data_IF_689671090231
#
_entry.id   IF_689671090231
#
_cell.length_a   1.000
_cell.length_b   1.000
_cell.length_c   1.000
_cell.angle_alpha   90.00
_cell.angle_beta   90.00
_cell.angle_gamma   90.00
#
_symmetry.space_group_name_H-M   'P 1'
#
loop_
_entity.id
_entity.type
_entity.pdbx_description
1 polymer ?
#
# COMPACT_ATOMS: atom_id res chain seq x y z
N UNK A 1 20.18 10.12 -10.15
CA UNK A 1 19.50 11.15 -10.43
C UNK A 1 17.74 9.90 -11.04
N UNK A 2 17.15 10.60 -10.24
CA UNK A 2 15.92 10.31 -10.29
C UNK A 2 15.38 10.10 -8.82
N UNK A 3 14.01 10.40 -8.39
CA UNK A 3 13.31 11.39 -8.73
C UNK A 3 12.71 13.09 -8.47
N UNK A 4 13.24 13.88 -9.22
CA UNK A 4 11.99 14.90 -9.01
C UNK A 4 10.99 14.58 -9.72
N UNK A 5 9.86 14.54 -8.70
CA UNK A 5 8.53 14.82 -9.46
C UNK A 5 8.18 15.43 -10.75
N UNK A 6 8.40 14.58 -11.63
CA UNK A 6 8.31 15.71 -13.40
C UNK A 6 7.01 16.30 -13.82
N UNK A 7 6.08 15.80 -12.89
CA UNK A 7 4.85 16.21 -12.67
C UNK A 7 5.07 17.77 -11.66
N UNK A 8 5.03 19.03 -12.51
CA UNK A 8 5.07 20.48 -11.59
C UNK A 8 3.85 20.71 -11.55
N UNK A 9 3.14 20.88 -10.14
CA UNK A 9 1.74 21.06 -10.14
C UNK A 9 1.70 22.03 -10.69
N UNK A 10 2.33 22.91 -11.01
CA UNK A 10 2.09 24.55 -11.55
C UNK A 10 1.86 24.12 -13.37
N UNK A 11 1.27 22.81 -13.79
CA UNK A 11 1.70 22.13 -15.50
C UNK A 11 -0.37 22.16 -15.59
N UNK A 12 -0.66 21.64 -14.20
CA UNK A 12 -2.46 21.04 -14.56
C UNK A 12 -2.87 22.76 -14.28
N UNK A 13 -4.15 22.40 -15.33
CA UNK A 13 -4.58 23.99 -15.44
C UNK A 13 -5.78 24.13 -14.34
N UNK A 14 -6.21 23.39 -13.59
CA UNK A 14 -6.90 23.89 -12.62
C UNK A 14 -6.52 23.24 -10.72
N UNK A 15 -4.81 23.18 -10.69
CA UNK A 15 -4.36 22.65 -9.91
C UNK A 15 -4.46 23.24 -8.40
N UNK A 16 -4.76 25.27 -9.11
CA UNK A 16 -4.47 26.01 -8.44
C UNK A 16 -5.97 26.56 -8.16
N UNK A 17 -6.69 25.91 -8.29
CA UNK A 17 -8.83 26.24 -8.41
C UNK A 17 -9.19 25.25 -7.31
N UNK A 18 -8.53 23.85 -6.80
CA UNK A 18 -8.84 23.25 -6.06
C UNK A 18 -9.15 23.92 -4.69
N UNK A 19 -10.27 23.59 -4.02
CA UNK A 19 -10.89 23.62 -2.90
C UNK A 19 -9.54 23.43 -1.54
N UNK A 20 -9.00 22.53 -1.65
CA UNK A 20 -8.21 22.41 -0.33
C UNK A 20 -6.78 23.92 -0.75
N UNK A 21 -6.63 24.37 -1.65
CA UNK A 21 -5.98 24.74 -2.25
C UNK A 21 -4.67 23.84 -3.08
N UNK A 22 -3.47 24.46 -3.37
CA UNK A 22 -2.79 24.18 -4.72
C UNK A 22 -2.16 23.06 -3.76
N UNK A 23 -1.85 21.82 -4.39
CA UNK A 23 -0.78 21.21 -3.78
C UNK A 23 0.45 21.28 -3.19
N UNK A 24 0.86 20.92 -2.39
CA UNK A 24 1.54 20.69 -1.20
C UNK A 24 2.90 19.40 -0.92
N UNK A 25 2.49 18.53 -1.19
CA UNK A 25 3.11 17.41 -1.09
C UNK A 25 4.39 17.50 -2.42
N UNK A 26 5.65 16.05 -1.93
CA UNK A 26 6.59 16.18 -3.04
C UNK A 26 5.97 15.34 -3.92
N UNK A 27 5.01 14.03 -3.47
CA UNK A 27 4.45 13.16 -4.66
C UNK A 27 2.89 14.05 -5.60
N UNK A 28 2.98 13.85 -6.39
CA UNK A 28 1.98 13.82 -7.51
C UNK A 28 2.34 13.02 -8.10
N UNK A 29 0.54 12.12 -8.70
CA UNK A 29 0.48 11.18 -10.14
C UNK A 29 0.14 11.58 -11.16
N UNK A 30 0.22 10.81 -12.03
CA UNK A 30 -0.36 11.32 -13.38
C UNK A 30 -1.72 11.46 -13.69
N UNK A 31 -2.64 11.20 -12.85
CA UNK A 31 -4.07 11.75 -12.43
C UNK A 31 -3.96 13.24 -12.77
N UNK A 32 -4.87 13.85 -13.64
CA UNK A 32 -4.66 15.61 -13.47
C UNK A 32 -5.50 15.76 -12.56
N UNK A 33 -4.74 16.74 -11.45
CA UNK A 33 -5.18 17.70 -10.29
C UNK A 33 -6.83 18.35 -10.84
N UNK A 34 -8.11 18.09 -10.07
CA UNK A 34 -9.09 18.83 -9.86
C UNK A 34 -9.61 18.51 -11.53
N UNK A 35 -9.82 17.57 -12.21
CA UNK A 35 -9.60 18.04 -14.02
C UNK A 35 -11.30 17.23 -13.47
N UNK A 36 -11.92 16.63 -12.54
CA UNK A 36 -13.20 16.54 -12.46
C UNK A 36 -14.27 16.78 -11.34
N UNK A 37 -13.60 17.16 -10.31
CA UNK A 37 -14.10 18.14 -9.36
C UNK A 37 -13.29 19.39 -8.40
N UNK A 38 -13.89 19.90 -7.89
CA UNK A 38 -12.31 21.09 -7.72
C UNK A 38 -12.45 20.28 -6.19
N UNK A 39 -13.44 19.82 -5.46
CA UNK A 39 -13.07 18.92 -4.06
C UNK A 39 -11.99 17.96 -3.80
N UNK A 40 -11.94 17.27 -4.60
CA UNK A 40 -11.08 16.01 -4.76
C UNK A 40 -9.72 16.20 -5.98
N UNK A 41 -8.82 16.23 -5.66
CA UNK A 41 -7.39 16.48 -6.46
C UNK A 41 -6.87 15.43 -7.26
N UNK A 42 -6.70 14.14 -6.86
CA UNK A 42 -6.82 12.96 -7.76
C UNK A 42 -7.79 12.07 -7.83
N UNK A 43 -9.42 12.01 -8.37
CA UNK A 43 -10.34 11.30 -8.32
C UNK A 43 -10.53 9.65 -8.46
N UNK A 44 -9.87 9.29 -9.15
CA UNK A 44 -9.65 8.06 -9.43
C UNK A 44 -8.79 7.59 -8.34
N UNK A 45 -7.75 7.71 -8.21
CA UNK A 45 -6.75 7.67 -7.39
C UNK A 45 -7.55 7.61 -5.98
N UNK A 46 -8.32 8.72 -5.08
CA UNK A 46 -9.01 8.90 -4.49
C UNK A 46 -9.72 7.54 -4.01
N UNK A 47 -10.86 7.10 -5.44
CA UNK A 47 -11.86 6.08 -4.90
C UNK A 47 -11.00 4.48 -4.73
N UNK A 48 -10.28 4.17 -5.27
CA UNK A 48 -9.59 2.97 -5.74
C UNK A 48 -9.36 2.57 -4.38
N UNK A 49 -9.11 4.04 -3.23
CA UNK A 49 -8.10 3.61 -1.63
C UNK A 49 -9.58 2.74 -1.23
N UNK A 50 -10.57 2.45 -1.52
CA UNK A 50 -12.00 2.02 -0.89
C UNK A 50 -11.43 0.46 -1.27
N UNK A 51 -10.84 0.36 -2.39
CA UNK A 51 -10.42 -1.48 -2.14
C UNK A 51 -9.81 -1.76 -0.73
N UNK A 52 -9.36 -0.99 -0.40
CA UNK A 52 -8.07 -1.30 0.66
C UNK A 52 -9.15 -1.26 2.16
N UNK A 53 -10.32 -0.50 2.10
CA UNK A 53 -10.81 -0.55 3.40
C UNK A 53 -11.79 -1.79 3.20
N UNK A 54 -12.47 -2.15 1.53
CA UNK A 54 -13.19 -3.19 1.38
C UNK A 54 -12.76 -4.27 1.92
N UNK A 55 -11.17 -4.90 1.40
CA UNK A 55 -10.32 -6.12 2.00
C UNK A 55 -10.58 -6.00 3.04
N UNK A 56 -9.95 -5.02 4.04
CA UNK A 56 -9.72 -5.35 5.58
C UNK A 56 -10.81 -5.64 6.09
N UNK A 57 -12.36 -5.32 5.91
CA UNK A 57 -13.25 -5.59 6.37
C UNK A 57 -13.84 -7.16 6.17
N UNK A 58 -13.53 -7.20 4.91
CA UNK A 58 -13.64 -8.92 4.20
C UNK A 58 -12.67 -10.00 5.02
N UNK A 59 -11.60 -9.71 5.31
CA UNK A 59 -10.41 -10.18 5.92
C UNK A 59 -10.54 -10.41 7.38
N UNK A 60 -11.50 -9.55 7.96
CA UNK A 60 -11.84 -9.53 9.51
C UNK A 60 -12.69 -10.43 9.83
N UNK A 61 -12.34 -11.50 10.89
CA UNK A 61 -13.35 -11.78 11.54
C UNK A 61 -14.27 -11.57 12.48
N UNK A 62 -15.44 -10.85 11.60
CA UNK A 62 -16.65 -9.78 12.60
C UNK A 62 -17.34 -10.66 13.60
N UNK A 63 -16.92 -9.95 14.70
CA UNK A 63 -17.76 -9.86 16.15
C UNK A 63 -18.68 -9.07 15.96
N UNK A 64 -20.19 -9.65 15.88
CA UNK A 64 -21.11 -7.82 15.52
C UNK A 64 -21.07 -7.27 17.04
N UNK A 65 -20.74 -8.29 17.97
CA UNK A 65 -20.99 -7.41 19.85
C UNK A 65 -19.81 -6.76 20.11
N UNK A 66 -18.73 -6.57 19.07
CA UNK A 66 -17.66 -5.57 19.47
C UNK A 66 -17.36 -4.34 18.62
N UNK A 67 -18.70 -4.06 18.18
CA UNK A 67 -18.78 -2.55 17.61
C UNK A 67 -18.10 -3.12 16.04
N UNK A 68 -17.96 -2.02 15.34
CA UNK A 68 -17.77 -1.68 13.35
C UNK A 68 -16.43 -2.35 13.33
N UNK A 69 -15.03 -2.00 14.62
CA UNK A 69 -13.59 -2.48 14.08
C UNK A 69 -13.71 -3.68 15.32
N UNK A 70 -15.15 -4.41 15.41
CA UNK A 70 -14.97 -5.43 16.41
C UNK A 70 -14.28 -6.60 16.07
N UNK A 71 -12.89 -7.21 16.24
CA UNK A 71 -12.16 -8.59 15.25
C UNK A 71 -12.10 -8.17 14.49
N UNK A 72 -11.55 -6.93 13.96
CA UNK A 72 -10.25 -6.81 13.23
C UNK A 72 -9.28 -7.07 13.79
N UNK A 73 -7.88 -7.68 13.44
CA UNK A 73 -6.66 -7.93 14.34
C UNK A 73 -5.61 -6.77 13.49
N UNK A 74 -4.36 -6.30 14.19
CA UNK A 74 -3.21 -5.48 13.79
C UNK A 74 -3.25 -5.01 12.21
N UNK A 75 -3.27 -6.47 11.91
CA UNK A 75 -3.02 -6.47 10.02
C UNK A 75 -3.81 -6.01 9.59
N UNK A 76 -5.16 -6.08 9.89
CA UNK A 76 -6.52 -5.96 9.03
C UNK A 76 -6.58 -4.33 9.46
N UNK A 77 -6.33 -3.67 10.50
CA UNK A 77 -6.36 -2.55 11.04
C UNK A 77 -5.50 -1.61 10.37
N UNK A 78 -4.22 -1.84 10.05
CA UNK A 78 -3.14 -1.33 9.22
C UNK A 78 -3.89 -1.25 7.99
N UNK A 79 -4.23 -2.24 7.08
CA UNK A 79 -4.74 -2.23 6.16
C UNK A 79 -5.98 -1.12 5.99
N UNK A 80 -6.55 -0.90 6.95
CA UNK A 80 -7.77 0.11 6.67
C UNK A 80 -6.95 1.13 6.96
N UNK A 81 -6.07 1.21 7.55
CA UNK A 81 -5.54 2.83 7.53
C UNK A 81 -4.91 3.30 6.28
N UNK A 82 -4.19 2.50 5.76
CA UNK A 82 -3.57 2.47 3.91
C UNK A 82 -4.94 2.89 3.58
N UNK A 83 -5.95 2.27 3.44
CA UNK A 83 -7.20 2.97 2.34
C UNK A 83 -7.55 4.43 3.24
N UNK A 84 -8.12 4.71 4.71
CA UNK A 84 -8.07 6.12 4.65
C UNK A 84 -6.74 6.88 4.67
N UNK A 85 -5.88 6.93 5.12
CA UNK A 85 -5.05 7.77 4.68
C UNK A 85 -4.64 8.45 3.19
N UNK A 86 -3.96 7.00 2.11
CA UNK A 86 -4.40 7.12 1.26
C UNK A 86 -5.38 7.48 0.71
N UNK A 87 -6.56 7.62 0.62
CA UNK A 87 -7.68 8.26 0.23
C UNK A 87 -7.37 9.83 0.86
N UNK A 88 -7.29 10.39 1.81
CA UNK A 88 -6.81 11.53 2.59
C UNK A 88 -5.81 12.34 1.21
N UNK A 89 -4.52 11.60 1.27
CA UNK A 89 -3.56 12.21 0.50
C UNK A 89 -4.66 12.51 -0.65
N UNK A 90 -4.92 11.18 -1.76
CA UNK A 90 -4.98 11.53 -3.09
C UNK A 90 -6.14 12.82 -3.13
N UNK A 91 -6.94 13.21 -1.96
CA UNK A 91 -8.45 14.12 -2.22
C UNK A 91 -7.69 14.72 -2.11
N UNK A 92 -6.18 15.61 -1.52
CA UNK A 92 -5.85 16.61 -0.86
C UNK A 92 -4.78 17.11 -1.62
N UNK A 93 -3.69 16.30 -1.90
CA UNK A 93 -2.51 16.31 -2.20
C UNK A 93 -1.65 17.07 -1.08
N UNK A 94 -1.45 17.07 0.06
CA UNK A 94 -1.18 17.94 0.86
C UNK A 94 -0.03 17.22 1.59
N UNK A 95 1.05 17.65 2.29
CA UNK A 95 2.32 17.01 3.03
C UNK A 95 1.75 16.37 4.20
N UNK A 96 0.91 17.40 4.99
CA UNK A 96 0.52 16.21 6.31
C UNK A 96 -0.28 14.97 6.11
N UNK A 97 -1.06 15.02 4.89
CA UNK A 97 -1.92 13.30 4.13
C UNK A 97 -1.03 12.64 4.00
N UNK A 98 0.16 13.03 2.65
CA UNK A 98 0.83 12.34 2.10
C UNK A 98 1.77 11.81 3.38
N UNK A 99 1.87 12.37 4.07
CA UNK A 99 2.93 11.75 6.06
C UNK A 99 1.86 10.77 6.22
N UNK A 100 0.65 11.08 6.37
CA UNK A 100 0.26 10.02 7.07
C UNK A 100 -0.05 9.02 6.30
N UNK A 101 -0.89 8.24 4.63
CA UNK A 101 -0.47 7.76 3.86
C UNK A 101 0.69 7.01 4.03
N UNK A 102 2.17 7.55 3.83
CA UNK A 102 3.45 6.97 3.64
C UNK A 102 3.74 5.95 5.36
N UNK A 103 3.34 6.46 6.25
CA UNK A 103 3.43 6.14 7.70
C UNK A 103 2.57 4.69 7.92
N UNK A 104 1.23 4.52 7.33
CA UNK A 104 0.48 3.41 7.33
C UNK A 104 1.02 2.23 6.78
N UNK A 105 1.46 2.82 5.60
CA UNK A 105 1.92 1.89 4.77
C UNK A 105 3.66 0.93 5.66
N UNK A 106 4.43 2.11 6.62
CA UNK A 106 5.14 1.47 7.54
C UNK A 106 4.26 0.48 8.79
N UNK A 107 3.50 0.96 9.00
CA UNK A 107 2.37 0.33 10.14
C UNK A 107 1.94 -0.77 9.64
N UNK A 108 1.33 -1.25 8.31
CA UNK A 108 1.06 -2.08 8.05
C UNK A 108 1.92 -2.91 7.42
N UNK A 109 3.25 -3.22 7.22
CA UNK A 109 4.27 -3.96 6.95
C UNK A 109 5.25 -4.41 8.16
N UNK A 110 5.02 -3.51 8.94
CA UNK A 110 5.75 -3.94 10.70
C UNK A 110 4.30 -4.87 11.08
N UNK A 111 3.19 -4.92 11.04
CA UNK A 111 2.35 -5.65 11.59
C UNK A 111 2.08 -7.07 10.83
N UNK A 112 2.48 -7.33 9.50
CA UNK A 112 2.97 -8.07 8.47
C UNK A 112 4.76 -8.56 9.07
N UNK A 113 5.18 -8.35 9.68
CA UNK A 113 6.80 -8.27 9.75
C UNK A 113 7.33 -9.05 11.09
N UNK A 114 6.27 -8.39 12.07
CA UNK A 114 5.72 -8.75 13.45
C UNK A 114 5.71 -10.54 13.66
N UNK A 115 4.77 -11.03 13.09
CA UNK A 115 4.67 -12.34 13.26
C UNK A 115 5.63 -13.27 12.48
N UNK A 116 6.12 -13.11 11.42
CA UNK A 116 7.30 -13.57 10.74
C UNK A 116 8.21 -13.95 11.33
N UNK A 117 8.96 -12.70 12.07
CA UNK A 117 9.61 -12.87 12.59
C UNK A 117 10.07 -13.41 14.15
N UNK A 118 8.56 -13.29 14.46
CA UNK A 118 8.70 -14.00 16.29
C UNK A 118 7.84 -15.25 16.10
N UNK A 119 7.65 -15.97 15.09
CA UNK A 119 7.01 -16.99 15.11
C UNK A 119 8.05 -17.88 16.07
N UNK A 120 7.62 -18.68 16.94
CA UNK A 120 8.84 -20.16 17.68
C UNK A 120 8.97 -19.21 18.88
N UNK A 121 9.31 -17.88 18.87
CA UNK A 121 10.31 -17.53 20.32
C UNK A 121 9.23 -17.01 21.78
N UNK A 122 9.68 -17.05 22.44
CA UNK A 122 9.08 -16.93 23.61
C UNK A 122 8.60 -15.46 23.60
N UNK A 123 7.63 -15.29 24.86
CA UNK A 123 6.76 -13.92 24.59
C UNK A 123 7.67 -12.99 24.98
N UNK A 124 8.53 -12.92 25.87
CA UNK A 124 9.76 -11.61 26.11
C UNK A 124 10.26 -11.23 24.62
N UNK A 125 11.08 -11.97 24.06
CA UNK A 125 11.62 -12.01 22.61
C UNK A 125 10.83 -11.57 21.89
N UNK A 126 9.95 -12.09 21.39
CA UNK A 126 8.33 -11.42 20.31
C UNK A 126 8.11 -9.89 20.98
N UNK A 127 8.51 -9.70 22.31
CA UNK A 127 8.16 -7.89 22.84
C UNK A 127 8.89 -6.83 22.41
N UNK A 128 10.31 -7.92 22.48
CA UNK A 128 11.54 -7.37 22.24
C UNK A 128 11.88 -6.93 20.84
N UNK A 129 11.52 -7.89 19.97
CA UNK A 129 11.65 -7.64 18.53
C UNK A 129 10.27 -6.51 17.86
N UNK A 130 9.26 -6.65 18.75
CA UNK A 130 8.01 -5.57 18.15
C UNK A 130 8.73 -4.44 18.97
N UNK A 131 9.29 -4.63 20.19
CA UNK A 131 9.79 -3.16 20.43
C UNK A 131 10.91 -2.21 19.13
N UNK A 132 11.71 -3.04 19.19
CA UNK A 132 13.01 -2.45 17.86
C UNK A 132 12.19 -1.94 16.71
N UNK A 133 11.53 -2.76 16.23
CA UNK A 133 10.91 -2.63 15.07
C UNK A 133 9.97 -1.64 15.18
N UNK A 134 9.24 -1.32 16.02
CA UNK A 134 8.29 0.13 16.37
C UNK A 134 9.25 1.41 16.39
N UNK A 135 10.52 1.12 16.93
CA UNK A 135 11.68 1.90 17.45
C UNK A 135 12.28 2.33 15.97
N UNK A 136 12.53 1.46 14.98
CA UNK A 136 13.26 1.54 14.21
C UNK A 136 12.21 2.73 12.66
N UNK A 137 11.17 2.09 12.94
CA UNK A 137 10.00 2.94 12.14
C UNK A 137 9.69 4.09 12.34
N UNK A 138 9.61 4.93 13.67
CA UNK A 138 9.75 6.05 14.72
C UNK A 138 10.69 6.63 14.09
N UNK A 139 12.27 6.18 14.18
CA UNK A 139 12.97 6.95 13.77
C UNK A 139 13.37 7.05 12.60
N UNK A 140 13.28 6.50 11.24
CA UNK A 140 13.38 6.76 10.37
C UNK A 140 11.96 7.93 9.73
N UNK A 141 10.58 7.58 10.44
CA UNK A 141 9.76 8.68 10.32
C UNK A 141 10.21 9.83 10.51
N UNK A 142 10.29 10.10 11.84
CA UNK A 142 10.96 11.42 12.44
C UNK A 142 12.47 11.95 11.54
N UNK A 143 13.01 11.21 11.16
CA UNK A 143 14.08 11.90 10.29
C UNK A 143 13.72 12.18 9.13
N UNK A 144 12.78 11.13 8.85
CA UNK A 144 11.90 11.73 6.99
C UNK A 144 11.30 12.96 7.13
N UNK A 145 10.47 13.24 8.17
CA UNK A 145 9.62 14.41 8.72
C UNK A 145 10.30 15.83 9.26
N UNK A 146 11.23 15.04 9.29
CA UNK A 146 12.65 16.59 9.92
C UNK A 146 13.21 16.92 8.32
N UNK A 147 14.00 15.97 7.59
CA UNK A 147 14.72 15.99 6.08
C UNK A 147 13.82 16.06 5.31
N UNK A 148 12.85 15.74 5.08
CA UNK A 148 12.23 15.48 3.38
C UNK A 148 12.17 15.15 2.36
N UNK A 149 13.19 14.12 2.72
CA UNK A 149 13.78 13.02 1.56
C UNK A 149 13.35 12.54 1.53
N UNK A 150 12.03 12.30 0.42
CA UNK A 150 11.26 11.16 -0.10
C UNK A 150 12.25 9.71 -0.04
N UNK A 151 13.45 9.51 -0.20
CA UNK A 151 14.20 8.44 -0.47
C UNK A 151 14.80 7.69 0.87
N UNK A 152 14.34 8.72 1.86
CA UNK A 152 14.34 7.71 3.23
C UNK A 152 13.11 6.98 3.34
N UNK A 153 12.64 7.13 2.99
CA UNK A 153 10.76 6.71 3.06
C UNK A 153 10.73 5.64 1.81
N UNK A 154 10.79 5.43 0.63
CA UNK A 154 11.37 4.50 -0.43
C UNK A 154 11.99 3.44 -0.09
N UNK A 155 13.00 3.96 0.11
CA UNK A 155 14.65 3.11 0.22
C UNK A 155 14.22 2.01 1.82
N UNK A 156 13.88 2.65 2.73
CA UNK A 156 13.42 1.75 3.62
C UNK A 156 12.11 1.03 3.66
N UNK A 157 11.33 1.39 3.03
CA UNK A 157 10.04 0.60 2.53
C UNK A 157 10.01 -0.51 1.77
N UNK A 158 11.25 0.00 1.13
CA UNK A 158 11.75 -1.02 -0.20
C UNK A 158 12.73 -2.17 0.79
N UNK A 159 13.20 -1.82 1.52
CA UNK A 159 13.80 -2.86 2.80
C UNK A 159 13.14 -3.43 3.53
N UNK A 160 11.92 -3.03 4.06
CA UNK A 160 10.87 -3.73 4.48
C UNK A 160 10.39 -4.85 3.82
N UNK A 161 10.36 -4.53 3.14
CA UNK A 161 9.10 -5.11 2.03
C UNK A 161 10.02 -6.61 1.56
N UNK A 162 10.96 -6.69 0.85
CA UNK A 162 11.96 -7.64 0.82
C UNK A 162 12.37 -8.67 1.93
N UNK A 163 12.27 -8.20 3.32
CA UNK A 163 12.15 -8.24 4.29
C UNK A 163 10.96 -9.47 4.72
N UNK A 164 9.98 -8.74 4.26
CA UNK A 164 8.58 -9.82 4.63
C UNK A 164 8.87 -10.78 3.26
N UNK A 165 9.38 -10.38 1.89
CA UNK A 165 8.58 -11.23 0.98
C UNK A 165 9.73 -12.51 1.19
N UNK A 166 11.15 -12.45 1.60
CA UNK A 166 12.12 -13.21 1.65
C UNK A 166 11.69 -14.20 3.07
N UNK A 167 10.82 -13.85 3.70
CA UNK A 167 10.71 -15.09 4.79
C UNK A 167 9.52 -15.13 4.96
N UNK A 168 8.47 -14.91 3.98
CA UNK A 168 7.07 -15.43 3.81
C UNK A 168 7.81 -16.30 2.61
N UNK A 169 8.32 -16.34 2.14
CA UNK A 169 9.03 -17.59 0.93
C UNK A 169 9.02 -18.34 1.78
N UNK A 170 10.27 -18.23 2.60
CA UNK A 170 11.42 -19.02 3.43
C UNK A 170 10.02 -19.85 4.51
N UNK A 171 9.35 -19.69 5.04
CA UNK A 171 8.55 -20.13 5.76
C UNK A 171 7.66 -20.68 5.06
N UNK A 172 7.16 -20.04 3.69
CA UNK A 172 5.95 -21.16 3.06
C UNK A 172 6.35 -22.33 2.38
N UNK A 173 7.84 -22.18 1.94
CA UNK A 173 8.87 -23.43 1.32
C UNK A 173 9.32 -24.55 2.18
N UNK A 174 9.92 -23.94 3.36
CA UNK A 174 9.76 -25.01 4.67
C UNK A 174 8.77 -25.59 5.19
N UNK A 175 7.23 -25.41 5.34
CA UNK A 175 6.31 -25.78 5.76
C UNK A 175 6.07 -27.15 5.66
N UNK A 176 6.06 -28.12 6.15
CA UNK A 176 5.59 -29.64 6.21
C UNK A 176 4.47 -29.77 5.66
N UNK A 177 4.33 -30.76 4.53
CA UNK A 177 3.88 -31.01 3.78
C UNK A 177 2.60 -31.91 4.48
N UNK A 178 0.96 -31.81 4.40
CA UNK A 178 -0.14 -32.76 4.85
C UNK A 178 0.43 -34.26 4.49
N UNK A 179 0.62 -35.41 5.88
CA UNK A 179 0.71 -36.63 4.92
C UNK A 179 -0.68 -37.04 4.31
N UNK A 180 -0.07 -37.68 2.78
CA UNK A 180 -0.77 -38.01 1.18
C UNK A 180 -0.96 -36.55 0.46
N UNK A 181 -0.91 -35.62 0.98
CA UNK A 181 -1.34 -34.50 -0.14
C UNK A 181 -0.60 -34.70 -1.53
N UNK A 182 -1.12 -34.40 -2.42
CA UNK A 182 -0.68 -34.92 -4.25
C UNK A 182 0.10 -33.56 -4.45
N UNK A 183 1.33 -33.88 -5.17
CA UNK A 183 2.74 -33.08 -5.65
C UNK A 183 1.81 -31.79 -6.17
N UNK A 184 1.90 -30.71 -5.67
CA UNK A 184 1.80 -29.82 -6.50
C UNK A 184 0.21 -28.81 -5.69
N UNK A 185 -0.12 -29.09 -5.03
CA UNK A 185 -1.73 -28.82 -3.83
C UNK A 185 -1.43 -27.90 -3.23
N UNK A 186 0.09 -27.18 -2.68
CA UNK A 186 0.14 -26.33 -1.60
C UNK A 186 -0.78 -25.12 -1.72
N UNK A 187 -1.78 -24.73 -0.59
CA UNK A 187 -2.91 -23.68 -0.59
C UNK A 187 -2.04 -22.41 -0.13
N UNK A 188 -1.05 -22.72 0.23
CA UNK A 188 -0.32 -21.87 0.77
C UNK A 188 0.50 -21.14 -0.14
N UNK A 189 1.31 -22.17 -1.14
CA UNK A 189 2.45 -22.16 -2.30
C UNK A 189 1.44 -21.22 -3.57
N UNK A 190 -0.02 -21.70 -3.50
CA UNK A 190 -0.64 -21.03 -4.66
C UNK A 190 -1.13 -19.34 -4.03
N UNK A 191 -1.45 -19.36 -2.82
CA UNK A 191 -2.07 -18.23 -2.03
C UNK A 191 -0.31 -17.55 -2.16
N UNK A 192 0.74 -17.70 -1.65
CA UNK A 192 2.29 -17.09 -2.08
C UNK A 192 2.15 -15.73 -3.44
N UNK A 193 2.50 -17.22 -4.42
CA UNK A 193 2.22 -16.81 -5.55
C UNK A 193 1.36 -15.93 -6.37
N UNK A 194 0.63 -15.97 -5.84
CA UNK A 194 -0.93 -15.39 -6.46
C UNK A 194 -0.61 -13.99 -6.11
N UNK A 195 -0.49 -13.95 -4.70
CA UNK A 195 -0.55 -12.25 -3.90
C UNK A 195 0.97 -11.81 -4.34
N UNK A 196 1.79 -12.55 -4.37
CA UNK A 196 3.22 -12.19 -5.15
C UNK A 196 2.60 -11.62 -6.40
N UNK A 197 2.56 -12.63 -7.12
CA UNK A 197 2.49 -11.74 -8.93
C UNK A 197 1.28 -10.50 -8.71
N UNK A 198 0.20 -10.65 -7.96
CA UNK A 198 -0.78 -9.64 -7.82
C UNK A 198 0.06 -8.22 -7.87
N UNK A 199 1.31 -8.75 -6.42
CA UNK A 199 2.02 -6.94 -6.09
C UNK A 199 3.22 -6.62 -7.70
N UNK A 200 3.61 -7.60 -7.91
CA UNK A 200 4.90 -7.61 -9.29
C UNK A 200 3.84 -6.59 -10.34
N UNK A 201 2.80 -7.29 -11.05
CA UNK A 201 1.84 -6.54 -11.61
C UNK A 201 1.85 -5.16 -11.01
N UNK A 202 0.95 -4.95 -9.45
CA UNK A 202 0.75 -3.74 -9.44
C UNK A 202 2.35 -2.46 -9.47
N UNK A 203 3.03 -3.02 -8.83
CA UNK A 203 4.51 -2.69 -8.88
C UNK A 203 4.64 -2.07 -10.35
N UNK A 204 4.63 -2.96 -11.67
CA UNK A 204 4.31 -2.92 -12.96
C UNK A 204 4.21 -1.24 -13.34
N UNK A 205 2.42 -1.14 -13.07
CA UNK A 205 1.31 -0.65 -13.11
C UNK A 205 2.19 0.88 -12.62
N UNK A 206 2.58 1.22 -11.45
CA UNK A 206 3.34 2.42 -10.69
C UNK A 206 4.11 2.81 -11.69
N UNK A 207 4.94 2.48 -11.62
CA UNK A 207 6.27 2.24 -12.30
C UNK A 207 5.92 2.92 -13.97
N UNK A 208 5.07 2.34 -14.37
CA UNK A 208 4.40 3.05 -16.06
C UNK A 208 4.23 4.38 -15.66
N UNK A 209 2.72 4.66 -14.87
CA UNK A 209 2.52 5.76 -14.37
C UNK A 209 3.30 6.89 -13.89
N UNK A 210 4.71 6.36 -13.36
CA UNK A 210 5.54 7.31 -12.96
C UNK A 210 6.23 7.76 -14.33
N UNK A 211 6.67 6.86 -14.86
CA UNK A 211 7.70 6.89 -15.54
C UNK A 211 6.68 7.62 -17.33
N UNK A 212 6.02 7.33 -18.04
CA UNK A 212 5.65 7.53 -18.78
C UNK A 212 4.15 8.08 -18.93
N UNK A 213 3.87 9.05 -17.51
CA UNK A 213 2.78 10.07 -17.51
C UNK A 213 2.72 10.38 -18.79
N UNK A 214 2.99 11.56 -19.34
CA UNK A 214 2.52 12.30 -20.55
C UNK A 214 2.23 11.28 -21.92
N UNK A 215 3.00 10.56 -22.25
CA UNK A 215 2.88 9.37 -23.37
C UNK A 215 1.10 8.88 -22.98
N UNK A 216 0.98 8.65 -21.37
CA UNK A 216 -0.62 7.84 -20.90
C UNK A 216 -1.42 8.96 -21.11
N UNK A 217 -1.28 10.13 -20.19
CA UNK A 217 -2.16 11.43 -20.79
C UNK A 217 -2.36 11.68 -22.31
N UNK A 218 -1.83 11.65 -22.74
CA UNK A 218 -2.03 11.63 -24.28
C UNK A 218 -2.59 10.63 -25.16
N UNK A 219 -2.41 8.92 -24.38
CA UNK A 219 -3.51 8.21 -24.70
C UNK A 219 -4.99 8.29 -24.20
N UNK A 220 -5.11 9.00 -22.94
CA UNK A 220 -6.32 8.46 -21.78
C UNK A 220 -7.04 10.26 -22.74
N UNK A 221 -6.24 11.32 -23.18
CA UNK A 221 -7.32 12.68 -24.45
C UNK A 221 -7.92 11.87 -25.83
N UNK A 222 -6.65 10.94 -26.46
CA UNK A 222 -7.40 10.51 -27.71
C UNK A 222 -8.20 9.09 -27.24
N UNK A 223 -8.44 8.45 -26.48
CA UNK A 223 -9.21 7.49 -26.08
C UNK A 223 -11.20 7.86 -25.41
N UNK A 224 -10.17 8.71 -24.76
CA UNK A 224 -11.87 9.51 -24.39
C UNK A 224 -12.87 9.07 -23.47
N UNK A 225 -13.54 9.87 -22.74
CA UNK A 225 -14.23 9.41 -21.42
C UNK A 225 -15.58 8.16 -22.12
N UNK A 226 -15.75 7.14 -21.41
CA UNK A 226 -15.37 6.64 -19.97
C UNK A 226 -14.37 6.10 -20.07
N UNK A 227 -13.69 5.55 -21.27
CA UNK A 227 -12.44 4.41 -21.31
C UNK A 227 -11.65 4.83 -20.77
N UNK A 228 -10.87 6.16 -20.73
CA UNK A 228 -9.70 7.18 -20.34
C UNK A 228 -9.42 6.54 -19.04
N UNK A 229 -10.46 6.32 -18.32
CA UNK A 229 -10.16 5.64 -16.88
C UNK A 229 -9.89 4.43 -16.56
N UNK A 230 -9.88 3.45 -17.55
CA UNK A 230 -9.51 2.31 -17.25
C UNK A 230 -7.58 2.53 -17.55
N UNK A 231 -6.99 3.74 -17.84
CA UNK A 231 -5.57 3.97 -17.75
C UNK A 231 -5.24 4.70 -17.05
N UNK A 232 -5.82 4.84 -15.96
CA UNK A 232 -5.45 5.72 -14.38
C UNK A 232 -4.89 4.16 -14.10
N UNK A 233 -3.54 4.09 -14.15
CA UNK A 233 -2.84 3.11 -13.87
C UNK A 233 -2.33 3.38 -12.23
N UNK A 234 -2.15 4.13 -11.76
CA UNK A 234 -2.25 4.46 -9.77
C UNK A 234 -3.23 4.42 -9.29
N UNK A 235 -4.19 4.38 -10.10
CA UNK A 235 -5.52 3.47 -9.46
C UNK A 235 -5.73 2.43 -9.53
N UNK A 236 -5.19 1.83 -10.52
CA UNK A 236 -4.93 -0.15 -10.56
C UNK A 236 -3.69 -0.19 -9.76
N UNK A 237 -3.01 0.38 -9.62
CA UNK A 237 -1.82 -0.04 -8.14
C UNK A 237 -2.35 0.16 -6.96
N UNK A 238 -3.83 0.70 -6.27
CA UNK A 238 -3.97 0.64 -5.38
C UNK A 238 -5.11 -0.46 -4.95
N UNK A 239 -5.52 -0.58 -6.36
CA UNK A 239 -6.57 -2.07 -6.10
C UNK A 239 -5.90 -3.08 -6.07
N UNK A 240 -5.07 -3.58 -6.77
CA UNK A 240 -4.02 -4.83 -7.03
C UNK A 240 -3.08 -4.60 -5.66
N UNK A 241 -2.68 -4.01 -5.08
CA UNK A 241 -1.76 -3.79 -4.01
C UNK A 241 -2.68 -4.28 -2.79
N UNK A 242 -3.86 -3.63 -2.17
CA UNK A 242 -5.22 -3.97 -1.62
C UNK A 242 -5.13 -5.44 -2.06
N UNK A 243 -5.57 -6.24 -2.91
CA UNK A 243 -5.56 -7.61 -2.94
C UNK A 243 -4.28 -8.53 -3.13
N UNK A 244 -3.29 -7.79 -3.06
CA UNK A 244 -2.58 -8.67 -2.53
C UNK A 244 -1.85 -8.37 -1.51
N UNK A 245 -2.04 -7.55 -0.48
CA UNK A 245 -1.66 -7.12 0.90
C UNK A 245 -2.66 -8.21 1.97
N UNK A 246 -4.00 -8.05 1.27
CA UNK A 246 -4.85 -8.88 2.10
C UNK A 246 -4.69 -10.59 2.09
N UNK A 247 -4.05 -10.69 0.78
CA UNK A 247 -3.49 -12.20 -0.04
C UNK A 247 -2.49 -12.26 1.25
N UNK A 248 -1.55 -12.10 1.44
CA UNK A 248 -0.44 -11.50 2.40
C UNK A 248 -0.76 -11.54 3.76
N UNK A 249 -1.72 -11.26 3.92
CA UNK A 249 -2.23 -11.15 5.49
C UNK A 249 -2.78 -12.49 5.46
N UNK A 250 -3.65 -12.88 4.79
CA UNK A 250 -4.49 -14.49 4.72
C UNK A 250 -3.21 -15.86 5.05
N UNK A 251 -2.11 -15.47 4.08
CA UNK A 251 -0.93 -16.18 4.15
C UNK A 251 -0.31 -16.39 5.35
N UNK A 252 -0.16 -15.01 5.77
CA UNK A 252 0.97 -14.67 6.89
C UNK A 252 -0.15 -15.63 8.28
N UNK A 253 -1.07 -15.26 8.59
CA UNK A 253 -2.11 -15.89 9.57
C UNK A 253 -1.86 -17.85 9.47
N UNK A 254 -1.99 -18.39 8.35
CA UNK A 254 -2.28 -19.68 7.90
C UNK A 254 -1.03 -20.21 8.15
N UNK A 255 0.49 -19.28 8.08
CA UNK A 255 2.09 -19.99 7.89
C UNK A 255 2.62 -19.50 9.42
N UNK A 256 2.04 -18.39 10.50
CA UNK A 256 2.50 -18.21 11.82
C UNK A 256 1.38 -18.24 13.00
N UNK A 257 -0.11 -18.76 12.94
CA UNK A 257 -1.15 -19.11 13.69
C UNK A 257 -0.91 -20.53 13.56
#
# INVERSE_FOLDING_TARGET
MAHRSRHDPGQDPFSSMGYWGPPSSTANFCEEDYAITKYIAEFFNTFTNLAYVYYAFKISHRDARKGILGGMDTMALSLLFIGIFSFLFHATLHRETQFLDEMSMFFLGSALLQPLYTKGYAPRTQRTITIVLLSVVVLISAVYHQTRIVELHWGSFFIMENMLWTRALYLSYNRPRPEGAPPGTSKVSRQFWSSTGTMVVAITLWLIDLEFCPPLRALREAVGLPWAYLLELHGWWHILTAVAAAGYIKLIREICQ
#
